data_IF_380463795199
#
_entry.id   IF_380463795199
#
_cell.length_a   1.000
_cell.length_b   1.000
_cell.length_c   1.000
_cell.angle_alpha   90.00
_cell.angle_beta   90.00
_cell.angle_gamma   90.00
#
_symmetry.space_group_name_H-M   'P 1'
#
loop_
_entity.id
_entity.type
_entity.pdbx_description
1 polymer ?
#
# COMPACT_ATOMS: atom_id res chain seq x y z
N UNK A 1 -10.88 -18.34 -35.11
CA UNK A 1 -9.89 -19.01 -33.69
C UNK A 1 -9.86 -17.93 -33.01
N UNK A 2 -10.77 -18.31 -31.79
CA UNK A 2 -11.61 -17.43 -30.88
C UNK A 2 -11.42 -17.72 -29.28
N UNK A 3 -10.74 -16.82 -28.59
CA UNK A 3 -10.32 -17.31 -27.40
C UNK A 3 -11.68 -16.20 -27.09
N UNK A 4 -12.63 -16.42 -26.14
CA UNK A 4 -13.78 -15.97 -25.41
C UNK A 4 -13.00 -14.91 -24.39
N UNK A 5 -13.74 -13.36 -24.77
CA UNK A 5 -13.28 -12.30 -24.04
C UNK A 5 -12.98 -12.85 -22.44
N UNK A 6 -13.76 -13.44 -21.82
CA UNK A 6 -13.79 -13.79 -20.73
C UNK A 6 -12.37 -14.73 -20.13
N UNK A 7 -11.99 -15.59 -21.24
CA UNK A 7 -10.99 -16.55 -20.99
C UNK A 7 -9.63 -15.82 -21.28
N UNK A 8 -9.62 -14.69 -22.42
CA UNK A 8 -8.61 -13.73 -22.78
C UNK A 8 -8.18 -12.95 -21.36
N UNK A 9 -9.33 -12.60 -20.51
CA UNK A 9 -9.43 -11.56 -19.24
C UNK A 9 -8.41 -12.16 -18.46
N UNK A 10 -8.66 -13.58 -17.78
CA UNK A 10 -8.38 -14.40 -17.28
C UNK A 10 -6.93 -15.35 -17.22
N UNK A 11 -7.14 -15.74 -18.43
CA UNK A 11 -5.87 -16.46 -18.92
C UNK A 11 -4.84 -15.24 -18.95
N UNK A 12 -4.52 -14.41 -19.54
CA UNK A 12 -3.46 -13.44 -19.95
C UNK A 12 -3.75 -12.05 -19.14
N UNK A 13 -4.86 -11.27 -19.39
CA UNK A 13 -5.03 -9.95 -18.77
C UNK A 13 -4.32 -9.79 -17.35
N UNK A 14 -5.54 -10.44 -16.57
CA UNK A 14 -5.64 -10.63 -15.21
C UNK A 14 -3.85 -11.03 -14.64
N UNK A 15 -3.19 -12.14 -14.96
CA UNK A 15 -2.15 -12.69 -14.71
C UNK A 15 -0.89 -11.07 -15.11
N UNK A 16 -1.08 -10.22 -15.80
CA UNK A 16 0.21 -9.64 -16.20
C UNK A 16 -0.42 -8.41 -15.67
N UNK A 17 -1.69 -7.83 -15.15
CA UNK A 17 -2.45 -7.05 -14.50
C UNK A 17 -2.12 -7.20 -12.93
N UNK A 18 -2.04 -8.45 -12.45
CA UNK A 18 -1.83 -8.49 -10.82
C UNK A 18 -1.08 -7.74 -10.58
N UNK A 19 0.53 -8.18 -10.91
CA UNK A 19 1.45 -6.90 -9.85
C UNK A 19 1.39 -5.34 -9.81
N UNK A 20 0.57 -4.77 -10.84
CA UNK A 20 -0.19 -3.82 -10.65
C UNK A 20 -0.81 -3.52 -10.01
N UNK A 21 -1.58 -4.08 -9.83
CA UNK A 21 -3.10 -4.45 -8.87
C UNK A 21 -2.46 -4.16 -7.36
N UNK A 22 -1.84 -5.28 -7.07
CA UNK A 22 -1.04 -5.30 -5.83
C UNK A 22 -0.53 -4.25 -5.16
N UNK A 23 0.29 -3.74 -6.23
CA UNK A 23 0.62 -2.92 -5.85
C UNK A 23 0.27 -1.36 -6.06
N UNK A 24 -1.31 -1.13 -5.92
CA UNK A 24 -2.44 0.29 -6.19
C UNK A 24 -2.68 -0.46 -4.83
N UNK A 25 -3.57 -1.59 -4.11
CA UNK A 25 -3.90 -1.52 -3.11
C UNK A 25 -2.70 -1.71 -2.02
N UNK A 26 -1.80 -2.11 -1.59
CA UNK A 26 -0.70 -1.11 -0.58
C UNK A 26 -0.60 0.01 -0.67
N UNK A 27 -0.58 0.92 -1.86
CA UNK A 27 -0.53 2.37 -1.26
C UNK A 27 -1.90 3.00 -1.54
N UNK A 28 -2.88 2.31 -1.64
CA UNK A 28 -4.49 2.59 -1.36
C UNK A 28 -4.81 2.33 0.26
N UNK A 29 -3.77 0.65 0.85
CA UNK A 29 -4.04 0.80 2.13
C UNK A 29 -3.44 1.72 3.19
N UNK A 30 -1.77 2.57 2.72
CA UNK A 30 -1.41 3.58 3.44
C UNK A 30 -2.18 4.83 3.47
N UNK A 31 -3.06 4.94 2.22
CA UNK A 31 -3.50 6.23 2.41
C UNK A 31 -4.81 5.71 3.36
N UNK A 32 -5.37 5.53 3.11
CA UNK A 32 -6.02 4.49 4.03
C UNK A 32 -6.20 5.14 5.73
N UNK A 33 -4.99 4.40 6.56
CA UNK A 33 -4.33 5.11 7.39
C UNK A 33 -3.82 6.53 7.24
N UNK A 34 -3.84 7.02 6.60
CA UNK A 34 -3.17 8.38 6.43
C UNK A 34 -4.61 9.07 6.72
N UNK A 35 -5.27 8.78 5.96
CA UNK A 35 -6.85 9.76 6.29
C UNK A 35 -7.61 9.37 7.58
N UNK A 36 -7.55 8.22 7.85
CA UNK A 36 -8.42 7.71 9.00
C UNK A 36 -7.55 8.53 10.18
N UNK A 37 -6.18 8.93 10.25
CA UNK A 37 -5.61 9.90 11.11
C UNK A 37 -6.84 10.99 11.48
N UNK A 38 -7.31 11.59 10.35
CA UNK A 38 -8.06 12.90 10.04
C UNK A 38 -9.33 12.51 10.88
N UNK A 39 -9.77 11.36 11.20
CA UNK A 39 -10.94 10.84 11.81
C UNK A 39 -10.78 11.23 13.60
N UNK A 40 -10.14 11.73 14.37
CA UNK A 40 -9.59 12.28 15.42
C UNK A 40 -10.34 13.76 16.06
N UNK A 41 -10.38 14.64 14.30
CA UNK A 41 -10.75 15.76 14.52
C UNK A 41 -11.91 16.02 14.95
N UNK A 42 -13.05 14.61 14.44
CA UNK A 42 -14.41 14.39 14.12
C UNK A 42 -15.03 13.64 15.23
N UNK A 43 -14.11 13.46 16.40
CA UNK A 43 -14.53 13.23 17.65
C UNK A 43 -14.68 11.27 17.75
N UNK A 44 -13.81 10.61 16.40
CA UNK A 44 -14.27 9.30 16.16
C UNK A 44 -12.93 8.64 17.02
N UNK A 45 -12.01 9.52 17.66
CA UNK A 45 -10.81 8.76 18.56
C UNK A 45 -9.84 8.21 17.47
N UNK A 46 -8.76 7.38 17.72
CA UNK A 46 -7.55 7.01 17.33
C UNK A 46 -6.14 7.46 18.00
N UNK A 47 -5.48 6.86 16.89
CA UNK A 47 -3.75 7.56 16.97
C UNK A 47 -3.77 9.20 16.85
N UNK A 48 -4.64 8.98 16.03
CA UNK A 48 -4.40 11.00 15.34
C UNK A 48 -4.84 12.12 16.68
N UNK A 49 -5.24 11.68 17.67
CA UNK A 49 -5.81 11.93 18.79
C UNK A 49 -4.94 12.58 19.29
N UNK A 50 -3.70 12.08 19.36
CA UNK A 50 -2.37 12.39 19.94
C UNK A 50 -1.74 14.10 19.59
N UNK A 51 -2.34 14.02 18.68
CA UNK A 51 -1.83 14.83 17.27
C UNK A 51 -2.50 16.14 17.98
N UNK A 52 -4.09 15.93 17.65
CA UNK A 52 -4.91 16.95 17.94
C UNK A 52 -4.76 17.83 19.05
N UNK A 53 -4.41 16.55 20.44
CA UNK A 53 -4.45 17.06 21.72
C UNK A 53 -3.04 17.86 22.38
N UNK A 54 -2.13 17.11 21.66
CA UNK A 54 -0.59 18.13 21.31
C UNK A 54 -1.16 19.89 20.86
N UNK A 55 -1.61 19.99 19.68
CA UNK A 55 -1.73 21.49 19.57
C UNK A 55 -2.66 22.42 20.09
N UNK A 56 -3.56 21.00 20.78
CA UNK A 56 -4.78 22.06 21.60
C UNK A 56 -3.62 22.65 23.43
N UNK A 57 -2.54 21.41 23.78
CA UNK A 57 -2.14 21.99 24.90
C UNK A 57 -0.88 22.91 24.18
N UNK A 58 -0.32 22.80 23.27
CA UNK A 58 0.89 23.54 22.62
C UNK A 58 2.08 22.79 23.27
N UNK A 59 2.14 21.40 22.81
CA UNK A 59 2.83 20.64 23.50
C UNK A 59 3.53 19.47 22.30
N UNK A 60 4.95 20.67 22.08
CA UNK A 60 5.38 19.89 20.43
C UNK A 60 5.97 18.20 21.13
N UNK A 61 6.13 17.99 22.31
CA UNK A 61 6.97 16.47 22.10
C UNK A 61 5.55 15.48 21.82
N UNK A 62 4.44 16.11 22.39
CA UNK A 62 2.84 15.10 21.58
C UNK A 62 2.67 15.43 20.85
N UNK A 63 2.51 15.91 19.63
CA UNK A 63 2.50 16.60 18.54
C UNK A 63 3.69 15.46 18.11
N UNK A 64 4.58 15.75 18.10
CA UNK A 64 5.62 14.52 17.80
C UNK A 64 5.59 13.35 18.10
N UNK A 65 5.20 12.63 19.58
CA UNK A 65 4.69 11.21 19.67
C UNK A 65 4.04 11.12 19.17
N UNK A 66 2.95 11.32 18.49
CA UNK A 66 1.30 10.88 17.94
C UNK A 66 2.10 10.92 16.43
N UNK A 67 2.58 11.76 15.80
CA UNK A 67 2.90 11.72 14.49
C UNK A 67 4.08 10.39 14.49
N UNK A 68 4.89 10.00 14.87
CA UNK A 68 5.70 9.06 15.42
C UNK A 68 5.26 7.94 15.37
N UNK A 69 3.59 7.61 16.24
CA UNK A 69 3.12 6.42 16.02
C UNK A 69 2.68 6.05 15.30
N UNK A 70 1.39 7.04 14.55
CA UNK A 70 1.26 7.05 13.47
C UNK A 70 2.12 6.70 12.14
N UNK A 71 3.24 7.08 11.76
CA UNK A 71 4.10 7.18 11.13
C UNK A 71 4.89 5.51 11.21
N UNK A 72 4.71 5.01 12.58
CA UNK A 72 5.25 3.27 12.67
C UNK A 72 4.38 2.84 12.25
N UNK A 73 3.05 2.93 12.71
CA UNK A 73 1.31 2.25 12.88
C UNK A 73 1.32 2.18 10.47
N UNK A 74 1.93 3.59 9.74
CA UNK A 74 1.77 3.44 8.51
C UNK A 74 2.60 2.64 7.64
N UNK A 75 4.36 2.59 8.32
CA UNK A 75 5.12 1.57 7.64
C UNK A 75 4.72 -0.24 8.41
N UNK A 76 4.54 -0.50 9.54
CA UNK A 76 3.91 -1.68 9.45
C UNK A 76 2.60 -2.11 8.57
N UNK A 77 1.72 -1.15 8.51
CA UNK A 77 0.44 -1.41 7.71
C UNK A 77 1.54 -1.84 5.87
N UNK A 78 2.29 -0.64 5.59
CA UNK A 78 2.84 -1.49 4.60
C UNK A 78 3.77 -2.65 4.17
N UNK A 79 4.36 -2.73 5.33
CA UNK A 79 5.47 -4.18 5.30
C UNK A 79 4.66 -5.20 5.38
N UNK A 80 3.12 -4.98 6.26
CA UNK A 80 2.33 -6.27 6.20
C UNK A 80 1.99 -6.24 4.62
N UNK A 81 1.56 -5.48 3.86
CA UNK A 81 0.63 -5.76 2.96
C UNK A 81 2.67 -6.31 1.78
N UNK A 82 3.59 -5.86 1.84
CA UNK A 82 4.69 -6.13 0.86
C UNK A 82 5.16 -7.72 1.29
N UNK A 83 5.10 -7.92 2.81
CA UNK A 83 5.21 -9.25 3.12
C UNK A 83 3.63 -10.37 2.38
N UNK A 84 2.79 -9.50 2.31
CA UNK A 84 2.06 -10.86 1.82
C UNK A 84 1.73 -10.61 0.22
N UNK A 85 2.35 -9.69 -0.45
CA UNK A 85 3.04 -9.97 -1.75
C UNK A 85 3.72 -10.28 -2.16
N UNK A 86 4.97 -10.82 -1.40
CA UNK A 86 6.04 -11.45 -1.38
C UNK A 86 5.64 -13.48 -1.55
N UNK A 87 4.53 -13.28 -0.69
CA UNK A 87 4.01 -14.47 -0.81
C UNK A 87 2.95 -14.99 -1.59
N UNK A 88 2.20 -14.15 -1.90
CA UNK A 88 0.94 -14.37 -3.32
C UNK A 88 1.74 -14.28 -4.67
N UNK A 89 2.67 -13.25 -4.74
CA UNK A 89 4.03 -13.17 -5.99
C UNK A 89 4.89 -14.24 -5.66
N UNK A 90 4.59 -15.70 -5.80
CA UNK A 90 6.15 -16.37 -6.03
C UNK A 90 6.24 -16.05 -7.40
N UNK A 91 8.01 -15.82 -7.65
CA UNK A 91 8.68 -14.73 -8.62
C UNK A 91 8.15 -15.25 -10.04
N UNK A 92 7.23 -16.08 -10.98
CA UNK A 92 7.29 -16.37 -11.89
C UNK A 92 6.99 -15.64 -12.97
N UNK A 93 6.41 -14.02 -13.07
CA UNK A 93 6.39 -12.91 -13.58
C UNK A 93 7.21 -12.34 -14.11
N UNK A 94 8.47 -11.86 -13.26
CA UNK A 94 9.24 -11.20 -13.45
C UNK A 94 10.57 -11.20 -14.68
N UNK A 95 10.30 -12.72 -14.89
CA UNK A 95 11.53 -13.40 -15.83
C UNK A 95 11.96 -12.45 -17.10
N UNK A 96 10.38 -11.90 -17.87
CA UNK A 96 10.43 -12.15 -19.34
C UNK A 96 10.85 -10.71 -19.76
N UNK A 97 11.04 -9.56 -18.82
CA UNK A 97 11.84 -8.06 -19.07
C UNK A 97 13.21 -8.37 -19.40
N UNK A 98 14.11 -9.64 -18.53
CA UNK A 98 15.36 -9.16 -19.16
C UNK A 98 16.04 -9.83 -20.00
N UNK A 99 15.04 -10.76 -21.00
CA UNK A 99 15.29 -11.30 -22.14
C UNK A 99 15.51 -10.17 -23.42
N UNK A 100 14.96 -9.30 -23.35
CA UNK A 100 14.55 -8.33 -24.22
C UNK A 100 15.75 -6.67 -24.47
N UNK A 101 16.58 -7.00 -23.17
CA UNK A 101 17.61 -6.13 -23.13
C UNK A 101 19.22 -6.70 -23.34
N UNK A 102 18.93 -7.85 -24.34
CA UNK A 102 20.26 -8.43 -24.57
C UNK A 102 20.27 -9.16 -25.62
N UNK A 103 19.65 -8.64 -26.30
CA UNK A 103 19.97 -8.18 -27.93
C UNK A 103 19.64 -7.00 -28.71
N UNK A 104 20.13 -5.68 -28.19
CA UNK A 104 20.50 -4.62 -28.80
C UNK A 104 22.19 -3.92 -27.87
N UNK A 105 22.51 -5.37 -28.01
CA UNK A 105 23.85 -4.74 -27.86
C UNK A 105 25.22 -5.55 -28.78
#
# INVERSE_FOLDING_TARGET
>A
MGMTGVRLLREVELPLALPVIITGVRITAVQVVATATLGAIVGYGGLGRYIIDGFATRDDVQIVAGALLVAVLSVLTELGFSATERWAVSPGIAAHRRAISQISG
#
